data_IF_818017394386
#
_entry.id   IF_818017394386
#
_cell.length_a   1.000
_cell.length_b   1.000
_cell.length_c   1.000
_cell.angle_alpha   90.00
_cell.angle_beta   90.00
_cell.angle_gamma   90.00
#
_symmetry.space_group_name_H-M   'P 1'
#
loop_
_entity.id
_entity.type
_entity.pdbx_description
1 polymer ?
#
# COMPACT_ATOMS: atom_id res chain seq x y z
N UNK A 1 -8.32 -15.28 11.56
CA UNK A 1 -9.19 -14.93 10.69
C UNK A 1 -9.33 -13.57 10.54
N UNK A 2 -8.71 -12.54 11.07
CA UNK A 2 -8.38 -11.41 11.14
C UNK A 2 -8.40 -10.85 9.70
N UNK A 3 -6.74 -11.52 9.25
CA UNK A 3 -6.24 -11.36 7.74
C UNK A 3 -7.10 -12.10 6.58
N UNK A 4 -7.73 -12.73 6.88
CA UNK A 4 -8.47 -13.35 5.71
C UNK A 4 -9.66 -12.49 5.68
N UNK A 5 -10.66 -11.48 6.73
CA UNK A 5 -11.57 -10.99 6.31
C UNK A 5 -11.32 -9.94 6.37
N UNK A 6 -10.21 -8.90 6.39
CA UNK A 6 -9.61 -8.52 5.72
C UNK A 6 -9.54 -7.97 4.53
N UNK A 7 -8.88 -9.29 3.76
CA UNK A 7 -8.54 -9.43 2.17
C UNK A 7 -9.72 -9.61 1.86
N UNK A 8 -11.11 -10.11 2.00
CA UNK A 8 -12.64 -10.19 1.41
C UNK A 8 -13.11 -8.92 1.42
N UNK A 9 -13.23 -8.12 2.96
CA UNK A 9 -13.62 -7.18 2.84
C UNK A 9 -12.95 -5.89 2.19
N UNK A 10 -11.56 -5.79 1.57
CA UNK A 10 -11.02 -4.99 0.98
C UNK A 10 -11.13 -4.25 0.03
N UNK A 11 -11.99 -5.29 -1.29
CA UNK A 11 -12.58 -4.57 -2.13
C UNK A 11 -13.88 -3.71 -2.17
N UNK A 12 -14.84 -4.10 -1.05
CA UNK A 12 -15.71 -3.57 -0.73
C UNK A 12 -15.44 -1.48 0.35
N UNK A 13 -14.28 -1.57 0.69
CA UNK A 13 -13.93 -0.79 1.53
C UNK A 13 -12.89 0.48 0.06
N UNK A 14 -13.35 -0.19 -0.67
CA UNK A 14 -12.54 1.13 -1.81
C UNK A 14 -13.99 1.77 -1.98
N UNK A 15 -13.74 3.00 -2.22
CA UNK A 15 -14.74 3.80 -2.50
C UNK A 15 -15.84 3.46 -4.16
N UNK A 16 -14.85 3.47 -5.04
CA UNK A 16 -15.63 3.35 -6.40
C UNK A 16 -15.97 1.78 -6.28
N UNK A 17 -15.61 0.85 -6.22
CA UNK A 17 -16.37 -0.52 -5.73
C UNK A 17 -17.77 -0.19 -4.98
N UNK A 18 -17.61 0.31 -3.97
CA UNK A 18 -19.13 0.67 -3.01
C UNK A 18 -19.99 1.15 -3.57
N UNK A 19 -19.41 2.66 -4.21
CA UNK A 19 -20.36 2.71 -5.53
C UNK A 19 -20.61 2.27 -6.01
N UNK A 20 -20.06 1.48 -6.83
CA UNK A 20 -20.73 0.61 -7.94
C UNK A 20 -22.10 -0.46 -7.22
N UNK A 21 -21.31 -1.00 -6.05
CA UNK A 21 -22.21 -2.12 -5.50
C UNK A 21 -23.27 -1.55 -5.02
N UNK A 22 -23.58 -0.15 -4.82
CA UNK A 22 -24.99 0.92 -4.41
C UNK A 22 -25.55 0.53 -5.77
N UNK A 23 -25.10 1.07 -7.14
CA UNK A 23 -25.69 1.04 -8.11
C UNK A 23 -26.58 -0.19 -8.38
N UNK A 24 -25.50 -1.16 -8.18
CA UNK A 24 -26.26 -2.45 -8.85
C UNK A 24 -27.11 -3.13 -8.32
N UNK A 25 -27.35 -2.96 -6.49
CA UNK A 25 -28.22 -3.10 -5.31
C UNK A 25 -29.41 -2.29 -5.89
N UNK A 26 -29.24 -1.19 -5.92
CA UNK A 26 -30.41 -0.31 -6.47
C UNK A 26 -31.17 -1.04 -7.57
N UNK A 27 -30.35 -1.16 -8.71
CA UNK A 27 -31.12 -1.49 -9.95
C UNK A 27 -31.82 -2.94 -9.82
N UNK A 28 -31.28 -3.94 -9.03
CA UNK A 28 -31.39 -5.44 -8.93
C UNK A 28 -32.94 -5.06 -8.14
N UNK A 29 -32.50 -4.38 -6.98
CA UNK A 29 -33.79 -4.30 -5.84
C UNK A 29 -35.09 -3.15 -6.37
N UNK A 30 -34.78 -2.92 -7.56
CA UNK A 30 -35.28 -1.47 -7.58
C UNK A 30 -37.29 -1.70 -7.60
N UNK A 31 -38.10 -2.59 -7.78
CA UNK A 31 -39.10 -2.81 -7.48
C UNK A 31 -39.34 -2.79 -5.63
N UNK A 32 -38.66 -2.95 -4.88
CA UNK A 32 -38.60 -2.91 -3.43
C UNK A 32 -38.50 -1.07 -3.26
N UNK A 33 -37.43 -0.58 -3.55
CA UNK A 33 -37.71 0.68 -3.35
C UNK A 33 -38.95 1.53 -4.19
N UNK A 34 -39.23 2.55 -3.32
CA UNK A 34 -39.78 3.42 -3.64
C UNK A 34 -39.37 4.21 -5.44
N UNK A 35 -39.96 4.13 -6.08
CA UNK A 35 -39.41 5.09 -7.59
C UNK A 35 -38.99 6.41 -7.47
N UNK A 36 -38.96 7.27 -6.00
CA UNK A 36 -38.42 8.32 -6.01
C UNK A 36 -37.10 8.23 -5.06
N UNK A 37 -36.79 7.00 -4.17
CA UNK A 37 -35.96 7.09 -3.24
C UNK A 37 -35.18 6.38 -4.36
N UNK A 38 -35.21 5.08 -5.08
CA UNK A 38 -34.12 4.86 -5.98
C UNK A 38 -34.08 5.86 -6.87
N UNK A 39 -34.30 6.69 -7.72
CA UNK A 39 -34.05 7.87 -8.33
C UNK A 39 -33.14 8.68 -7.66
N UNK A 40 -33.30 9.12 -6.75
CA UNK A 40 -32.22 9.70 -5.55
C UNK A 40 -31.22 9.11 -5.22
N UNK A 41 -31.38 8.09 -5.08
CA UNK A 41 -30.19 6.95 -4.43
C UNK A 41 -28.80 6.77 -5.84
N UNK A 42 -29.65 6.34 -6.94
CA UNK A 42 -28.82 6.58 -8.34
C UNK A 42 -28.40 7.57 -8.36
N UNK A 43 -29.16 8.89 -9.16
CA UNK A 43 -28.40 9.98 -9.23
C UNK A 43 -27.22 10.46 -8.26
N UNK A 44 -27.53 10.58 -6.79
CA UNK A 44 -26.65 10.69 -6.12
C UNK A 44 -25.36 9.98 -6.01
N UNK A 45 -25.44 8.59 -6.09
CA UNK A 45 -24.47 7.61 -6.10
C UNK A 45 -23.74 8.55 -7.75
N UNK A 46 -24.17 8.35 -8.93
CA UNK A 46 -23.66 8.56 -9.83
C UNK A 46 -22.66 10.01 -9.66
N UNK A 47 -23.45 11.02 -9.16
CA UNK A 47 -22.93 12.60 -8.76
C UNK A 47 -21.34 12.58 -7.70
N UNK A 48 -21.79 11.43 -6.55
CA UNK A 48 -20.31 11.19 -5.95
C UNK A 48 -18.95 10.50 -6.95
N UNK A 49 -19.79 9.61 -7.81
CA UNK A 49 -18.17 9.11 -8.84
C UNK A 49 -18.07 9.97 -10.02
N UNK A 50 -19.10 10.99 -10.19
CA UNK A 50 -18.10 11.79 -11.37
C UNK A 50 -17.18 12.65 -10.46
N UNK A 51 -17.67 13.25 -8.90
CA UNK A 51 -16.98 14.06 -8.27
C UNK A 51 -15.67 13.76 -8.05
N UNK A 52 -15.55 12.54 -7.60
CA UNK A 52 -14.13 11.48 -7.10
C UNK A 52 -13.56 10.97 -8.35
N UNK A 53 -14.10 11.17 -9.67
CA UNK A 53 -13.39 11.09 -10.86
C UNK A 53 -12.52 12.04 -11.43
N UNK A 54 -13.39 13.19 -11.48
CA UNK A 54 -12.81 14.37 -12.03
C UNK A 54 -11.53 15.68 -11.00
N UNK A 55 -12.19 15.30 -9.73
CA UNK A 55 -11.45 16.14 -8.61
C UNK A 55 -10.83 15.40 -7.78
N UNK A 56 -9.43 16.01 -7.55
CA UNK A 56 -8.06 14.80 -6.45
C UNK A 56 -8.84 15.28 -5.11
N UNK A 57 -10.45 15.09 -4.77
CA UNK A 57 -10.70 14.67 -3.33
C UNK A 57 -9.50 14.10 -2.57
N UNK A 58 -9.72 12.92 -3.05
CA UNK A 58 -8.61 12.14 -2.12
C UNK A 58 -7.81 12.13 -2.27
N UNK A 59 -6.40 12.85 -3.07
CA UNK A 59 -5.09 13.53 -2.70
C UNK A 59 -5.12 14.16 -1.61
N UNK A 60 -5.99 15.76 -1.95
CA UNK A 60 -6.08 16.83 -1.12
C UNK A 60 -6.67 16.40 0.55
N UNK A 61 -7.27 15.19 0.44
CA UNK A 61 -7.66 14.95 1.83
C UNK A 61 -6.19 14.25 2.68
N UNK A 62 -5.68 13.54 2.04
CA UNK A 62 -3.87 13.09 2.17
C UNK A 62 -3.03 14.25 2.81
N UNK A 63 -3.35 14.85 1.66
CA UNK A 63 -1.68 15.43 1.64
C UNK A 63 -2.16 16.48 3.22
N UNK A 64 -3.67 16.93 3.43
CA UNK A 64 -3.75 17.74 5.04
C UNK A 64 -3.19 16.75 6.34
N UNK A 65 -3.38 15.44 5.80
CA UNK A 65 -3.21 14.49 6.86
C UNK A 65 -1.73 14.51 6.45
N UNK A 66 -0.91 14.15 5.89
CA UNK A 66 0.63 14.21 5.85
C UNK A 66 1.60 15.73 6.28
N UNK A 67 1.02 16.57 6.08
CA UNK A 67 1.30 17.81 6.07
C UNK A 67 1.32 17.81 8.10
N UNK A 68 0.63 17.38 8.54
CA UNK A 68 0.64 17.52 9.69
C UNK A 68 1.33 16.49 10.69
N UNK A 69 2.05 16.03 10.07
CA UNK A 69 3.31 14.50 10.11
C UNK A 69 4.37 14.60 9.46
N UNK A 70 4.76 15.70 9.07
CA UNK A 70 6.19 16.13 8.56
C UNK A 70 6.80 16.28 9.72
N UNK A 71 8.14 15.19 9.25
CA UNK A 71 9.33 15.19 10.13
C UNK A 71 10.10 16.19 9.62
N UNK A 72 10.22 17.46 10.25
CA UNK A 72 11.10 18.39 10.02
C UNK A 72 13.07 17.80 10.60
N UNK A 73 13.14 17.30 11.23
CA UNK A 73 14.36 16.95 11.75
C UNK A 73 14.16 15.31 11.84
N UNK A 74 15.08 14.53 10.75
CA UNK A 74 15.97 13.62 11.27
C UNK A 74 16.42 13.49 12.33
N UNK A 75 17.22 12.81 13.51
CA UNK A 75 18.10 12.80 14.68
C UNK A 75 19.02 12.31 13.77
N UNK A 76 20.44 13.03 14.28
CA UNK A 76 21.84 13.14 13.91
C UNK A 76 22.31 11.64 14.31
N UNK A 77 22.01 10.86 15.35
CA UNK A 77 22.33 9.77 16.01
C UNK A 77 21.35 8.39 15.69
N UNK A 78 21.56 8.07 14.99
CA UNK A 78 20.78 6.01 14.52
C UNK A 78 21.93 4.79 13.96
N UNK A 79 21.78 4.14 14.73
CA UNK A 79 22.04 3.01 14.34
C UNK A 79 21.49 2.18 13.52
N UNK A 80 20.57 2.24 13.72
CA UNK A 80 19.32 1.54 12.78
C UNK A 80 18.13 2.01 12.15
N UNK A 81 18.14 1.83 10.54
CA UNK A 81 16.76 2.39 9.75
C UNK A 81 15.72 1.47 9.56
N UNK A 82 14.67 1.37 10.11
CA UNK A 82 13.55 0.11 10.27
C UNK A 82 12.98 1.09 8.46
N UNK A 83 13.02 0.17 7.77
CA UNK A 83 11.82 -0.20 6.08
C UNK A 83 10.48 -0.81 6.67
N UNK A 84 9.50 0.07 6.90
CA UNK A 84 8.10 -1.20 6.09
C UNK A 84 8.01 -0.90 4.84
N UNK A 85 8.04 -3.01 4.21
CA UNK A 85 7.23 -3.37 2.88
C UNK A 85 6.34 -2.56 2.56
N UNK A 86 5.62 -2.74 1.44
CA UNK A 86 4.60 -2.08 0.49
C UNK A 86 5.40 -0.92 -0.53
N UNK A 87 6.53 -1.30 -0.89
CA UNK A 87 6.85 -0.94 -2.52
C UNK A 87 7.21 -1.89 -3.45
N UNK A 88 7.07 -3.37 -3.03
CA UNK A 88 7.51 -4.48 -3.92
C UNK A 88 6.68 -5.02 -3.79
N UNK A 89 6.74 -5.44 -5.74
CA UNK A 89 5.93 -6.07 -6.31
C UNK A 89 6.56 -7.55 -6.63
N UNK A 90 6.31 -8.39 -5.28
CA UNK A 90 6.64 -10.11 -5.25
C UNK A 90 5.94 -10.76 -6.82
N UNK A 91 4.69 -10.64 -6.85
CA UNK A 91 4.06 -11.23 -7.70
C UNK A 91 4.49 -10.85 -9.42
N UNK A 92 5.04 -9.60 -9.86
CA UNK A 92 5.65 -9.55 -10.82
C UNK A 92 6.79 -9.54 -10.82
N UNK A 93 7.49 -9.48 -10.01
CA UNK A 93 9.09 -9.95 -9.55
C UNK A 93 9.18 -11.55 -10.32
N UNK A 94 8.54 -12.10 -9.25
CA UNK A 94 8.35 -13.62 -9.94
C UNK A 94 8.29 -14.38 -11.23
N UNK A 95 7.32 -12.94 -12.26
CA UNK A 95 7.18 -13.68 -13.56
C UNK A 95 7.95 -13.31 -14.38
N UNK A 96 8.74 -11.55 -14.02
CA UNK A 96 9.32 -10.99 -15.07
C UNK A 96 11.04 -11.25 -14.57
N UNK A 97 10.85 -12.08 -13.53
CA UNK A 97 12.18 -12.10 -12.76
C UNK A 97 13.53 -10.86 -12.95
N UNK A 98 12.31 -9.58 -12.66
CA UNK A 98 13.24 -8.13 -12.49
C UNK A 98 12.77 -7.93 -11.78
N UNK A 99 13.53 -6.72 -11.25
CA UNK A 99 12.56 -6.36 -9.62
C UNK A 99 11.52 -5.24 -9.61
N UNK A 100 10.36 -5.13 -9.25
CA UNK A 100 9.37 -4.87 -9.71
C UNK A 100 9.21 -4.07 -8.88
N UNK A 101 8.69 -2.82 -8.84
CA UNK A 101 8.43 -2.14 -7.63
C UNK A 101 6.96 -0.86 -7.64
N UNK A 102 6.42 -0.36 -6.78
CA UNK A 102 5.08 0.20 -7.10
C UNK A 102 5.30 1.99 -6.61
N UNK A 103 4.74 2.90 -6.11
CA UNK A 103 4.57 4.19 -5.68
C UNK A 103 5.22 3.97 -4.52
N UNK A 104 5.53 3.11 -3.74
CA UNK A 104 5.49 3.41 -1.91
C UNK A 104 7.84 3.24 -2.26
N UNK A 105 8.10 2.79 -3.30
CA UNK A 105 9.63 2.42 -4.09
C UNK A 105 10.26 3.88 -2.67
N UNK A 106 9.41 5.20 -2.27
CA UNK A 106 10.55 5.84 -2.00
C UNK A 106 11.25 5.82 -0.82
N UNK A 107 10.55 5.02 0.07
CA UNK A 107 10.82 4.01 1.21
C UNK A 107 12.57 3.79 1.35
N UNK A 108 12.56 2.73 0.65
CA UNK A 108 13.71 1.62 -0.30
C UNK A 108 14.67 3.26 -0.05
N UNK A 109 14.32 4.07 -1.38
CA UNK A 109 15.27 4.80 -1.57
C UNK A 109 15.70 5.79 -0.45
N UNK A 110 14.75 6.35 0.40
CA UNK A 110 15.28 7.13 1.91
C UNK A 110 16.35 6.43 2.30
N UNK A 111 16.28 4.39 3.07
CA UNK A 111 16.64 4.00 3.92
C UNK A 111 18.02 4.08 3.37
N UNK A 112 18.03 3.85 1.65
CA UNK A 112 19.68 3.50 1.16
C UNK A 112 20.46 5.10 1.45
N UNK A 113 19.81 6.50 1.17
CA UNK A 113 20.21 7.46 0.98
C UNK A 113 20.84 7.31 3.03
N UNK A 114 19.72 7.38 3.73
CA UNK A 114 20.33 7.42 5.32
C UNK A 114 21.54 6.67 5.48
N UNK A 115 21.13 5.34 5.15
CA UNK A 115 22.30 4.18 5.59
C UNK A 115 23.89 5.11 4.85
N UNK A 116 24.03 5.65 3.46
CA UNK A 116 24.88 6.15 2.88
C UNK A 116 25.34 7.62 3.79
N UNK A 117 24.87 8.71 4.37
CA UNK A 117 24.86 9.25 5.24
C UNK A 117 26.00 8.99 6.77
N UNK A 118 25.87 7.51 7.18
CA UNK A 118 26.36 7.12 8.46
C UNK A 118 26.68 5.33 7.94
N UNK A 119 27.43 5.33 7.75
CA UNK A 119 28.58 3.89 7.26
C UNK A 119 28.36 2.73 8.38
N UNK A 120 28.26 3.03 9.69
CA UNK A 120 28.02 2.24 10.75
C UNK A 120 26.36 1.58 10.93
N UNK A 121 25.64 2.43 10.28
CA UNK A 121 23.69 2.47 10.13
C UNK A 121 23.61 0.94 9.44
N UNK A 122 22.30 0.00 9.82
CA UNK A 122 22.51 -0.95 9.19
C UNK A 122 20.52 -0.42 9.38
N UNK A 123 20.41 -1.13 8.05
CA UNK A 123 18.91 -1.21 7.46
C UNK A 123 18.38 -2.20 8.31
N UNK A 124 17.02 -2.29 9.09
CA UNK A 124 16.01 -3.59 9.14
C UNK A 124 14.76 -3.65 8.10
N UNK A 125 14.80 -3.90 7.54
CA UNK A 125 14.05 -4.22 6.11
C UNK A 125 12.42 -5.58 6.87
N UNK A 126 11.47 -4.57 7.25
CA UNK A 126 10.17 -5.64 7.61
C UNK A 126 8.83 -5.85 6.35
N UNK A 127 9.21 -7.01 5.96
CA UNK A 127 8.47 -7.52 5.02
C UNK A 127 8.05 -9.10 5.01
N UNK A 128 7.27 -9.38 4.34
CA UNK A 128 6.70 -10.70 3.74
C UNK A 128 5.65 -10.93 3.03
N UNK A 129 4.30 -11.51 2.84
CA UNK A 129 3.70 -11.88 2.08
C UNK A 129 2.47 -11.33 2.72
N UNK A 130 1.44 -10.11 1.97
CA UNK A 130 0.45 -9.46 2.10
C UNK A 130 -0.81 -10.42 1.30
N UNK A 131 -0.31 -11.49 0.65
CA UNK A 131 -1.01 -11.97 -0.40
C UNK A 131 -1.92 -13.49 0.97
N UNK A 132 -3.40 -13.94 0.52
CA UNK A 132 -3.58 -14.79 0.68
C UNK A 132 -2.78 -16.51 0.44
N UNK A 133 -2.93 -16.18 -1.06
CA UNK A 133 -1.69 -17.62 -1.11
C UNK A 133 -0.59 -16.97 -1.29
N UNK A 134 0.71 -18.15 -0.78
CA UNK A 134 2.20 -17.93 -0.81
C UNK A 134 2.40 -17.75 -2.28
N UNK A 135 2.87 -16.48 -2.99
CA UNK A 135 3.95 -16.64 -4.23
C UNK A 135 5.05 -17.62 -3.64
N UNK A 136 5.88 -17.43 -4.62
CA UNK A 136 7.21 -18.12 -4.47
C UNK A 136 8.85 -16.95 -4.29
N UNK A 137 7.82 -15.65 -4.34
CA UNK A 137 8.96 -14.55 -3.64
C UNK A 137 8.30 -13.87 -3.06
N UNK A 138 8.44 -13.18 -1.77
CA UNK A 138 8.23 -12.33 -0.71
C UNK A 138 8.36 -11.26 -1.05
N UNK A 139 8.13 -9.75 -0.25
CA UNK A 139 8.36 -8.56 -0.44
C UNK A 139 9.89 -8.34 -0.09
N UNK A 140 10.56 -9.33 0.96
CA UNK A 140 11.79 -9.10 1.41
C UNK A 140 12.92 -9.62 0.56
N UNK A 141 12.48 -10.87 -0.69
CA UNK A 141 13.09 -11.53 -1.54
C UNK A 141 13.24 -10.62 -2.35
N UNK A 142 12.25 -9.45 -2.54
CA UNK A 142 12.49 -8.39 -3.72
C UNK A 142 13.16 -7.55 -3.47
N UNK A 143 12.95 -6.51 -2.25
CA UNK A 143 13.98 -5.84 -1.47
C UNK A 143 15.62 -6.01 -1.29
N UNK A 144 15.77 -7.57 -1.32
CA UNK A 144 17.42 -8.19 -1.11
C UNK A 144 17.53 -7.98 -2.47
N UNK A 145 16.30 -8.38 -3.63
CA UNK A 145 17.10 -7.87 -5.04
C UNK A 145 17.36 -6.93 -5.86
N UNK A 146 16.38 -5.70 -5.08
CA UNK A 146 16.83 -4.17 -5.20
C UNK A 146 18.01 -4.00 -4.38
N UNK A 147 18.44 -4.20 -3.44
CA UNK A 147 19.88 -3.60 -2.70
C UNK A 147 20.96 -4.32 -3.58
N UNK A 148 20.95 -5.30 -4.25
CA UNK A 148 21.70 -6.22 -4.83
C UNK A 148 21.68 -5.32 -6.48
N UNK A 149 21.23 -4.98 -6.90
CA UNK A 149 20.77 -4.31 -8.29
C UNK A 149 21.69 -2.94 -7.97
N UNK A 150 21.41 -2.48 -6.80
CA UNK A 150 21.90 -1.25 -6.62
C UNK A 150 23.67 -1.06 -6.07
N UNK A 151 24.25 -2.48 -5.70
CA UNK A 151 25.28 -2.65 -5.05
C UNK A 151 25.11 -1.95 -3.62
N UNK A 152 24.18 -2.56 -3.13
CA UNK A 152 24.40 -2.13 -1.83
C UNK A 152 24.86 -3.21 -0.71
N UNK A 153 25.24 -2.70 0.51
CA UNK A 153 26.51 -4.18 1.39
C UNK A 153 25.12 -4.98 1.93
N UNK A 154 25.18 -5.82 1.84
CA UNK A 154 23.91 -6.82 2.67
C UNK A 154 24.45 -6.33 3.79
N UNK A 155 25.60 -7.06 3.69
CA UNK A 155 26.06 -7.07 5.65
C UNK A 155 25.27 -6.60 6.35
N UNK A 156 24.96 -5.07 5.68
CA UNK A 156 24.32 -3.70 6.52
C UNK A 156 22.63 -3.90 6.51
N UNK A 157 22.00 -4.97 6.14
CA UNK A 157 20.74 -5.27 5.25
C UNK A 157 20.37 -6.34 6.73
N UNK A 158 18.86 -6.28 7.63
CA UNK A 158 18.85 -7.48 8.18
C UNK A 158 17.18 -7.28 7.73
N UNK A 159 17.02 -8.91 7.07
CA UNK A 159 15.56 -9.07 6.56
C UNK A 159 14.45 -9.82 7.40
N UNK A 160 13.27 -9.73 7.46
CA UNK A 160 12.50 -10.04 8.12
C UNK A 160 11.14 -10.09 6.87
N UNK A 161 10.67 -11.82 7.14
CA UNK A 161 9.81 -12.46 6.17
C UNK A 161 8.41 -12.76 6.57
N UNK A 162 8.65 -12.94 8.28
CA UNK A 162 7.35 -13.85 8.91
C UNK A 162 6.18 -12.80 8.86
N UNK A 163 6.24 -11.22 8.41
CA UNK A 163 5.31 -10.32 8.70
C UNK A 163 4.02 -10.56 7.34
N UNK A 164 3.30 -9.87 7.68
CA UNK A 164 1.62 -10.55 7.13
C UNK A 164 0.93 -9.56 7.04
N UNK A 165 1.04 -8.16 7.84
CA UNK A 165 0.11 -6.96 7.91
C UNK A 165 1.17 -5.60 8.62
N UNK A 166 0.75 -4.59 8.39
CA UNK A 166 1.09 -3.75 9.25
C UNK A 166 1.49 -3.55 11.38
N UNK A 167 0.27 -4.76 11.25
CA UNK A 167 0.36 -4.77 13.05
C UNK A 167 1.57 -5.57 13.22
N UNK A 168 1.89 -6.75 12.26
CA UNK A 168 3.15 -8.25 12.81
C UNK A 168 4.53 -7.22 12.30
N UNK A 169 4.56 -6.46 11.31
CA UNK A 169 5.64 -4.99 10.72
C UNK A 169 5.95 -4.41 12.78
#
# INVERSE_FOLDING_TARGET
MYFFLSKVLAPFLNLTNFLIFILITSYIFKKFFLKKTNKFINYSTLLILIVFSFFPVGKNLINTLEEKYLISNIPDNYEYIVVLAGGENAYTTSITNKVSLNGSVERLIASVKLANKKNNSKIIFLGGSGFLKKHTLDEADVARRFFIDINFDLNRVIFTNDTRNTIEN
#
